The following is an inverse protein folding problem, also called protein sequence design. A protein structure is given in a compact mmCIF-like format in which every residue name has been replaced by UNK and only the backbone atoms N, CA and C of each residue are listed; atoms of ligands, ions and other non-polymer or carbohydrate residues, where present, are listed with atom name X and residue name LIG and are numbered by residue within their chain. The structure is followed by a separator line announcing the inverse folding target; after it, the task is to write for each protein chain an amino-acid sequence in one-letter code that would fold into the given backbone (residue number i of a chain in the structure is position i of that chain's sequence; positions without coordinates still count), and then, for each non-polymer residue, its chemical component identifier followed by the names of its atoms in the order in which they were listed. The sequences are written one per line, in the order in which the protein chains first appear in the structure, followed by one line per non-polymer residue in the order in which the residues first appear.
data_IF_266564964132
#
_entry.id   IF_266564964132
#
_cell.length_a   1.000
_cell.length_b   1.000
_cell.length_c   1.000
_cell.angle_alpha   90.00
_cell.angle_beta   90.00
_cell.angle_gamma   90.00
#
_symmetry.space_group_name_H-M   'P 1'
#
loop_
_entity.id
_entity.type
_entity.pdbx_description
1 polymer ?
#
# COMPACT_ATOMS: atom_id res chain seq x y z
N UNK A 1 -21.14 -1.06 -10.32
CA UNK A 1 -21.71 -0.07 -9.11
C UNK A 1 -20.25 1.37 -9.89
N UNK A 2 -20.30 1.79 -9.82
CA UNK A 2 -19.27 3.00 -9.99
C UNK A 2 -18.20 3.36 -8.28
N UNK A 3 -17.11 3.37 -9.09
CA UNK A 3 -16.10 3.59 -7.68
C UNK A 3 -16.36 5.22 -7.53
N UNK A 4 -16.22 5.29 -6.26
CA UNK A 4 -16.31 6.05 -5.34
C UNK A 4 -15.23 7.14 -4.36
N UNK A 5 -15.01 8.17 -4.44
CA UNK A 5 -14.03 9.32 -3.34
C UNK A 5 -14.06 8.80 -1.89
N UNK A 6 -13.71 9.11 -0.69
CA UNK A 6 -14.20 9.07 0.49
C UNK A 6 -13.06 9.48 1.60
N UNK A 7 -13.43 9.86 2.63
CA UNK A 7 -12.47 10.08 4.01
C UNK A 7 -12.72 10.11 4.82
N UNK A 8 -12.09 9.68 5.58
CA UNK A 8 -11.85 9.40 7.10
C UNK A 8 -10.79 9.12 8.09
N UNK A 9 -10.69 10.09 9.18
CA UNK A 9 -9.43 9.96 10.14
C UNK A 9 -9.51 8.57 10.87
N UNK A 10 -8.17 8.42 10.60
CA UNK A 10 -7.42 6.97 11.34
C UNK A 10 -6.60 7.19 11.73
N UNK A 11 -5.92 6.62 13.24
CA UNK A 11 -4.87 6.69 13.48
C UNK A 11 -4.12 8.68 13.05
N UNK A 12 -4.76 9.70 13.70
CA UNK A 12 -4.25 10.69 13.89
C UNK A 12 -4.17 11.57 12.20
N UNK A 13 -4.74 10.24 11.23
CA UNK A 13 -4.58 10.55 9.77
C UNK A 13 -5.85 10.80 8.65
N UNK A 14 -5.83 12.39 8.49
CA UNK A 14 -7.09 12.33 7.39
C UNK A 14 -7.09 11.11 6.34
N UNK A 15 -7.20 9.69 6.27
CA UNK A 15 -7.11 8.59 4.93
C UNK A 15 -8.16 9.48 3.90
N UNK A 16 -7.73 9.83 2.54
CA UNK A 16 -8.27 9.56 1.28
C UNK A 16 -8.57 7.93 1.11
N UNK A 17 -9.38 7.83 0.97
CA UNK A 17 -9.88 6.53 0.38
C UNK A 17 -10.61 5.91 -1.39
N UNK A 18 -10.56 5.09 -1.97
CA UNK A 18 -11.27 4.85 -3.23
C UNK A 18 -12.55 3.79 -2.69
N UNK A 19 -13.29 3.38 -3.04
CA UNK A 19 -14.49 2.67 -2.31
C UNK A 19 -15.71 2.01 -3.58
N UNK A 20 -16.11 0.89 -3.17
CA UNK A 20 -17.26 0.38 -4.10
C UNK A 20 -18.11 -0.58 -3.77
N UNK A 21 -19.29 -0.85 -3.43
CA UNK A 21 -20.33 -1.84 -2.45
C UNK A 21 -21.13 -1.58 -1.61
N UNK A 22 -21.17 -2.53 -0.98
CA UNK A 22 -22.07 -2.54 0.71
C UNK A 22 -21.80 -3.79 0.75
N UNK A 23 -21.30 -4.15 2.51
CA UNK A 23 -21.32 -5.37 2.72
C UNK A 23 -20.38 -5.80 4.02
N UNK A 24 -19.87 -6.62 3.94
CA UNK A 24 -18.69 -6.43 5.18
C UNK A 24 -17.13 -6.39 4.32
N UNK A 25 -16.41 -5.76 5.09
CA UNK A 25 -15.14 -4.70 4.54
C UNK A 25 -14.21 -5.76 4.10
N UNK A 26 -13.65 -5.51 3.06
CA UNK A 26 -12.59 -5.75 2.53
C UNK A 26 -11.39 -4.45 2.12
N UNK A 27 -10.36 -4.19 3.41
CA UNK A 27 -9.66 -3.30 2.86
C UNK A 27 -8.55 -3.91 2.35
N UNK A 28 -8.37 -3.42 0.82
CA UNK A 28 -7.11 -2.86 0.03
C UNK A 28 -5.64 -1.63 0.15
N UNK A 29 -4.97 -2.43 0.51
CA UNK A 29 -3.76 -1.71 0.82
C UNK A 29 -2.88 -2.01 0.11
N UNK A 30 -2.24 -0.94 -0.53
CA UNK A 30 -1.41 -1.04 -2.00
C UNK A 30 0.08 -0.86 -1.46
N UNK A 31 0.93 -1.00 -2.57
CA UNK A 31 2.46 -0.63 -2.04
C UNK A 31 3.12 0.43 -2.15
N UNK A 32 4.88 0.28 -2.72
CA UNK A 32 5.60 1.00 -4.04
C UNK A 32 5.94 0.36 -4.97
N UNK A 33 5.64 1.19 -5.92
CA UNK A 33 5.42 2.68 -6.66
C UNK A 33 4.08 2.85 -6.79
N UNK A 34 3.25 2.35 -5.93
CA UNK A 34 1.27 2.10 -6.37
C UNK A 34 0.73 3.12 -5.92
N UNK A 35 -0.70 3.16 -5.94
CA UNK A 35 -0.96 3.96 -5.18
C UNK A 35 -2.72 3.28 -5.12
N UNK A 36 -3.70 3.86 -4.33
CA UNK A 36 -5.01 3.29 -4.24
C UNK A 36 -5.47 2.14 -5.82
N UNK A 37 -5.35 3.36 -6.77
CA UNK A 37 -5.68 2.45 -8.21
C UNK A 37 -5.05 1.10 -8.56
N UNK A 38 -4.15 0.58 -7.53
CA UNK A 38 -3.64 -0.24 -7.86
C UNK A 38 -5.02 -1.61 -7.64
N UNK A 39 -6.08 -1.30 -6.94
CA UNK A 39 -7.17 -1.80 -6.76
C UNK A 39 -8.57 -1.51 -7.54
N UNK A 40 -8.32 -0.85 -8.79
CA UNK A 40 -9.34 -0.04 -9.67
C UNK A 40 -9.97 -2.00 -10.32
N UNK A 41 -9.50 -2.81 -10.66
CA UNK A 41 -10.41 -3.84 -11.53
C UNK A 41 -10.90 -4.71 -10.11
N UNK A 42 -10.10 -5.03 -9.04
CA UNK A 42 -10.20 -5.70 -8.05
C UNK A 42 -11.76 -5.40 -7.10
N UNK A 43 -12.05 -3.76 -6.80
CA UNK A 43 -12.89 -3.24 -6.25
C UNK A 43 -14.80 -3.48 -6.77
N UNK A 44 -14.61 -3.06 -8.21
CA UNK A 44 -15.44 -3.77 -8.99
C UNK A 44 -15.72 -5.41 -8.71
N UNK A 45 -14.89 -6.10 -8.31
CA UNK A 45 -15.18 -7.58 -8.46
C UNK A 45 -15.74 -7.55 -7.09
N UNK A 46 -15.21 -7.16 -5.78
CA UNK A 46 -15.32 -7.44 -4.56
C UNK A 46 -17.01 -7.07 -4.07
N UNK A 47 -17.60 -6.09 -4.93
CA UNK A 47 -18.56 -5.29 -4.74
C UNK A 47 -19.66 -6.11 -5.80
N UNK A 48 -19.31 -7.13 -6.55
CA UNK A 48 -20.32 -8.01 -7.47
C UNK A 48 -20.46 -8.88 -6.40
N UNK A 49 -19.21 -9.23 -5.58
CA UNK A 49 -19.16 -10.80 -4.79
C UNK A 49 -20.19 -10.35 -3.71
N UNK A 50 -20.70 -8.91 -3.44
CA UNK A 50 -21.25 -8.60 -1.57
C UNK A 50 -20.86 -7.94 -0.75
N UNK A 51 -19.23 -7.71 -1.37
CA UNK A 51 -18.57 -6.90 -0.27
C UNK A 51 -18.53 -5.74 -0.77
N UNK A 52 -17.85 -4.48 0.66
CA UNK A 52 -17.55 -3.29 0.24
C UNK A 52 -16.03 -3.19 0.43
N UNK A 53 -15.72 -3.07 -0.74
CA UNK A 53 -14.13 -2.80 -1.03
C UNK A 53 -13.87 -1.31 -0.99
N UNK A 54 -12.65 -0.91 -0.12
CA UNK A 54 -12.57 0.12 0.00
C UNK A 54 -10.12 -0.13 -0.02
N UNK A 55 -9.74 0.91 -0.88
CA UNK A 55 -8.90 0.81 -0.84
C UNK A 55 -7.92 2.20 -0.56
N UNK A 56 -7.65 2.71 0.66
CA UNK A 56 -6.93 4.21 1.20
C UNK A 56 -5.28 4.32 0.01
N UNK A 57 -5.49 5.37 -0.27
CA UNK A 57 -3.87 5.83 -0.33
C UNK A 57 -3.45 5.76 0.84
N UNK A 58 -2.62 4.80 1.24
CA UNK A 58 -1.48 4.75 2.22
C UNK A 58 -0.77 6.06 2.63
N UNK A 59 -0.27 6.08 4.27
CA UNK A 59 0.01 7.04 4.90
C UNK A 59 1.21 7.63 3.61
N UNK A 60 1.37 9.05 3.67
CA UNK A 60 2.79 9.68 2.87
C UNK A 60 1.99 9.42 1.11
N UNK A 61 1.08 9.05 0.73
CA UNK A 61 0.39 8.97 -0.84
C UNK A 61 -0.50 9.93 -0.99
N UNK A 62 -0.74 10.73 -1.56
CA UNK A 62 -1.54 11.71 -1.95
C UNK A 62 -2.86 11.12 -2.74
N UNK A 63 -4.03 11.28 -2.35
CA UNK A 63 -4.49 12.97 -1.82
C UNK A 63 -4.69 12.36 -0.16
N UNK A 64 -4.20 11.00 0.62
CA UNK A 64 -3.74 10.80 1.63
C UNK A 64 -2.14 12.03 2.50
N UNK A 65 -2.69 12.87 3.23
CA UNK A 65 -1.49 14.09 3.57
C UNK A 65 -0.19 12.92 3.75
N UNK A 66 1.11 13.52 4.07
CA UNK A 66 2.66 13.10 4.98
C UNK A 66 1.80 13.21 6.47
N UNK A 67 2.61 11.97 6.92
CA UNK A 67 2.08 11.64 8.18
C UNK A 67 2.50 13.13 9.40
N UNK A 68 2.19 13.64 9.92
CA UNK A 68 2.65 15.09 10.31
C UNK A 68 3.41 14.69 11.50
N UNK A 69 3.78 13.74 11.82
CA UNK A 69 5.18 13.32 13.05
C UNK A 69 6.56 12.67 11.44
N UNK A 70 5.88 12.65 10.58
CA UNK A 70 7.37 12.32 9.91
C UNK A 70 7.55 10.92 9.92
N UNK A 71 6.77 10.14 10.09
CA UNK A 71 7.48 9.08 10.73
C UNK A 71 6.11 7.76 9.57
N UNK A 72 7.27 6.52 9.35
CA UNK A 72 6.87 5.62 8.08
C UNK A 72 6.84 4.28 8.41
N UNK A 73 7.60 4.15 10.01
CA UNK A 73 7.74 3.14 10.46
C UNK A 73 6.89 1.74 9.84
N UNK A 74 7.33 0.28 9.72
CA UNK A 74 6.15 -1.01 9.28
C UNK A 74 5.17 -0.62 10.38
N UNK A 75 5.58 -0.50 11.57
CA UNK A 75 4.07 -0.70 12.75
C UNK A 75 3.27 0.37 12.74
N UNK A 76 3.59 1.46 11.92
CA UNK A 76 2.61 2.34 11.88
C UNK A 76 1.89 2.56 10.72
N UNK A 77 2.17 1.67 9.85
CA UNK A 77 1.36 0.85 8.64
C UNK A 77 0.36 0.29 9.01
N UNK A 78 0.93 -0.97 9.99
CA UNK A 78 -0.25 -1.92 10.84
C UNK A 78 -0.81 -1.21 11.38
N UNK A 79 -0.87 -0.31 12.62
CA UNK A 79 -1.19 0.51 12.95
C UNK A 79 -2.31 1.32 12.23
N UNK A 80 -1.81 1.98 11.24
CA UNK A 80 -3.48 2.55 10.49
C UNK A 80 -4.15 1.89 9.87
N UNK A 81 -4.01 0.53 9.18
CA UNK A 81 -4.38 -0.64 8.78
C UNK A 81 -5.74 -1.14 10.18
N UNK A 82 -5.46 -1.17 11.25
CA UNK A 82 -6.08 -1.43 12.55
C UNK A 82 -7.16 -0.17 12.49
N UNK A 83 -6.65 1.00 12.66
CA UNK A 83 -7.62 1.98 12.69
C UNK A 83 -8.59 2.55 11.83
N UNK A 84 -8.00 2.15 10.39
CA UNK A 84 -8.99 1.99 9.43
C UNK A 84 -9.94 0.89 9.35
N UNK A 85 -9.97 -0.41 9.29
CA UNK A 85 -10.62 -1.20 10.23
C UNK A 85 -11.98 -0.70 11.25
N UNK A 86 -11.42 -0.38 12.11
CA UNK A 86 -12.49 0.49 13.04
C UNK A 86 -13.23 1.17 12.42
N UNK A 87 -12.80 2.55 11.92
CA UNK A 87 -13.35 3.70 11.45
C UNK A 87 -14.05 3.27 10.18
N UNK A 88 -13.80 2.54 9.13
CA UNK A 88 -14.90 1.83 8.31
C UNK A 88 -15.40 0.40 8.89
N UNK A 89 -14.86 -0.29 9.21
CA UNK A 89 -15.74 -1.45 9.22
C UNK A 89 -16.56 -2.02 10.26
N UNK A 90 -16.32 -1.03 11.55
CA UNK A 90 -16.84 -1.72 12.80
C UNK A 90 -16.11 -2.78 13.50
N UNK A 91 -14.90 -2.14 13.32
CA UNK A 91 -13.85 -3.14 13.98
C UNK A 91 -13.71 -4.63 13.47
N UNK A 92 -14.43 -4.90 12.33
CA UNK A 92 -13.49 -6.64 11.85
C UNK A 92 -13.62 -6.11 9.99
N UNK A 93 -12.80 -6.92 9.67
CA UNK A 93 -12.87 -6.68 7.77
C UNK A 93 -11.88 -7.92 7.73
N UNK A 94 -11.66 -7.97 6.09
CA UNK A 94 -11.28 -8.95 5.04
C UNK A 94 -10.10 -7.67 4.56
N UNK A 95 -8.58 -8.60 5.09
CA UNK A 95 -7.42 -7.60 4.77
C UNK A 95 -6.98 -8.35 3.36
N UNK A 96 -6.72 -7.31 1.85
CA UNK A 96 -5.77 -7.22 0.99
C UNK A 96 -4.75 -6.47 1.17
N UNK A 97 -3.05 -7.34 0.84
CA UNK A 97 -2.17 -6.00 1.28
C UNK A 97 -1.23 -6.48 -0.21
N UNK A 98 -0.45 -5.74 -1.14
CA UNK A 98 0.37 -6.21 -1.99
C UNK A 98 1.47 -4.77 -1.62
N UNK A 99 2.84 -5.64 -1.53
CA UNK A 99 3.62 -5.22 -1.33
C UNK A 99 4.17 -4.19 0.16
N UNK A 100 4.39 -3.48 0.25
CA UNK A 100 4.35 -2.47 1.68
C UNK A 100 3.10 -2.40 2.29
N UNK A 101 2.00 -2.55 1.64
CA UNK A 101 0.92 -3.12 1.93
C UNK A 101 0.39 -4.62 2.65
N UNK A 102 0.95 -5.25 1.57
CA UNK A 102 1.02 -6.81 2.32
C UNK A 102 1.80 -6.70 4.08
N UNK A 103 2.84 -5.86 4.54
CA UNK A 103 3.51 -5.37 5.38
C UNK A 103 2.73 -5.02 6.31
N UNK A 104 1.36 -3.91 5.99
CA UNK A 104 1.05 -3.49 7.01
C UNK A 104 0.24 -4.87 7.31
N UNK A 105 -0.43 -5.43 6.40
CA UNK A 105 -1.85 -6.57 6.28
C UNK A 105 -0.82 -7.65 7.57
N UNK A 106 0.14 -8.12 7.43
CA UNK A 106 0.82 -8.48 8.05
C UNK A 106 0.96 -8.35 9.86
N UNK A 107 1.32 -7.23 9.74
CA UNK A 107 1.66 -6.25 10.84
C UNK A 107 0.04 -6.36 11.43
N UNK A 108 -0.85 -5.98 11.11
CA UNK A 108 -2.53 -5.79 11.56
C UNK A 108 -2.72 -6.77 11.77
N UNK A 109 -2.55 -8.08 11.60
CA UNK A 109 -3.17 -9.17 11.68
C UNK A 109 -2.12 -9.91 13.09
N UNK A 110 -1.30 -9.49 12.82
CA UNK A 110 -0.07 -9.54 14.25
C UNK A 110 -0.38 -9.11 15.54
N UNK A 111 -0.66 -7.89 15.21
CA UNK A 111 -1.26 -6.69 16.64
C UNK A 111 -2.40 -6.72 16.74
N UNK A 112 -3.54 -7.26 15.33
CA UNK A 112 -5.22 -7.13 15.95
C UNK A 112 -5.68 -8.03 15.24
N UNK A 113 -5.24 -9.67 15.55
CA UNK A 113 -5.97 -10.98 14.97
C UNK A 113 -7.45 -10.90 14.79
N UNK A 114 -7.86 -10.30 15.97
CA UNK A 114 -9.39 -10.05 15.98
C UNK A 114 -10.03 -9.57 15.56
N UNK A 115 -9.36 -8.68 14.61
CA UNK A 115 -10.15 -7.46 14.04
C UNK A 115 -9.58 -7.80 12.69
N UNK A 116 -8.87 -8.72 11.95
CA UNK A 116 -8.18 -9.32 10.76
C UNK A 116 -9.41 -10.68 10.30
N UNK A 117 -10.26 -10.50 9.91
CA UNK A 117 -10.86 -12.04 9.44
C UNK A 117 -10.51 -13.17 8.48
N UNK A 118 -9.89 -12.29 7.50
CA UNK A 118 -9.15 -13.24 6.56
C UNK A 118 -8.16 -12.35 6.26
N UNK A 119 -6.51 -12.81 5.25
CA UNK A 119 -5.90 -12.14 5.55
C UNK A 119 -5.22 -12.94 3.88
N UNK A 120 -5.03 -11.57 2.76
CA UNK A 120 -4.42 -11.81 1.70
C UNK A 120 -3.22 -10.76 1.18
N UNK A 121 -2.21 -11.79 0.92
CA UNK A 121 -0.80 -10.95 0.41
C UNK A 121 -0.31 -11.28 -1.08
N UNK A 122 -0.22 -10.09 -1.11
CA UNK A 122 0.32 -10.29 -3.02
C UNK A 122 2.01 -9.43 -2.87
N UNK A 123 2.89 -9.90 -3.46
CA UNK A 123 4.13 -9.19 -4.21
C UNK A 123 5.02 -9.78 -2.95
N UNK A 124 5.10 -9.67 -1.32
CA UNK A 124 5.90 -9.84 -0.60
C UNK A 124 5.26 -11.15 0.54
N UNK A 125 6.80 -11.63 0.92
CA UNK A 125 6.91 -12.39 1.61
C UNK A 125 6.72 -12.67 3.02
N UNK A 126 6.06 -13.71 3.85
CA UNK A 126 5.69 -13.27 5.20
C UNK A 126 7.09 -12.83 5.50
N UNK A 127 6.76 -12.07 6.99
CA UNK A 127 8.23 -11.74 7.82
C UNK A 127 9.00 -12.80 8.47
N UNK A 128 8.36 -13.82 9.04
CA UNK A 128 8.87 -15.15 9.29
C UNK A 128 10.06 -15.51 8.28
N UNK A 129 9.84 -15.42 6.89
CA UNK A 129 10.78 -15.64 5.87
C UNK A 129 12.07 -14.77 6.27
N UNK A 130 12.01 -13.51 6.90
CA UNK A 130 13.06 -13.19 7.42
C UNK A 130 14.41 -13.37 8.32
N UNK A 131 13.81 -14.35 8.87
CA UNK A 131 14.67 -14.98 9.85
C UNK A 131 15.23 -16.45 9.32
N UNK A 132 16.24 -16.90 9.89
CA UNK A 132 16.85 -18.01 9.63
C UNK A 132 18.33 -17.86 8.83
N UNK A 133 19.07 -19.31 8.72
CA UNK A 133 20.32 -19.00 8.08
C UNK A 133 20.03 -18.53 6.56
N UNK A 134 19.23 -18.18 5.73
CA UNK A 134 18.93 -18.04 4.16
C UNK A 134 18.88 -16.58 4.22
N UNK A 135 18.64 -15.92 5.38
CA UNK A 135 18.73 -13.96 5.86
C UNK A 135 19.86 -13.57 5.13
N UNK A 136 21.17 -14.26 5.76
CA UNK A 136 22.17 -13.79 5.17
C UNK A 136 22.56 -13.96 3.51
N UNK A 137 21.96 -15.21 2.69
CA UNK A 137 22.43 -15.23 1.05
C UNK A 137 21.98 -13.76 0.75
N UNK A 138 23.29 -13.83 -0.51
CA UNK A 138 23.35 -12.80 -1.82
C UNK A 138 22.11 -12.51 -2.03
N UNK A 139 21.13 -13.77 -2.99
CA UNK A 139 20.42 -13.51 -3.56
C UNK A 139 19.23 -12.81 -3.19
N UNK A 140 19.03 -12.61 -1.74
CA UNK A 140 18.08 -12.01 -0.99
C UNK A 140 18.45 -11.10 -0.85
N UNK A 141 19.81 -10.12 -0.07
CA UNK A 141 20.25 -9.12 -0.15
C UNK A 141 20.01 -8.26 -1.35
N UNK A 142 20.18 -8.77 -2.41
CA UNK A 142 19.80 -8.25 -4.25
C UNK A 142 18.49 -8.40 -3.96
N UNK A 143 17.28 -9.24 -3.23
CA UNK A 143 16.07 -8.96 -3.66
C UNK A 143 15.76 -7.63 -2.97
N UNK A 144 16.33 -7.19 -1.92
CA UNK A 144 15.61 -6.35 -1.36
C UNK A 144 16.86 -5.12 -1.28
N UNK A 145 17.41 -4.99 -2.11
CA UNK A 145 18.26 -3.87 -2.33
C UNK A 145 17.63 -2.84 -1.88
N UNK A 146 16.37 -2.31 -2.39
CA UNK A 146 15.71 -1.37 -2.52
C UNK A 146 15.13 -0.35 -1.33
N UNK A 147 15.31 -1.59 -0.16
CA UNK A 147 15.03 -1.21 1.06
C UNK A 147 15.96 -0.55 1.51
N UNK A 148 17.42 -0.87 1.08
CA UNK A 148 18.53 0.13 1.32
C UNK A 148 18.67 1.62 0.80
N UNK A 149 18.34 1.54 -0.45
CA UNK A 149 18.22 2.48 -0.80
C UNK A 149 17.55 3.35 -1.00
N UNK A 150 16.26 3.02 -0.21
CA UNK A 150 15.31 4.40 0.29
C UNK A 150 15.69 4.28 1.80
N UNK A 151 16.71 4.30 2.39
CA UNK A 151 17.44 4.78 3.55
C UNK A 151 18.41 5.73 3.47
N UNK A 152 18.81 6.16 1.96
CA UNK A 152 19.86 7.38 1.57
C UNK A 152 19.21 8.62 1.64
N UNK A 153 19.89 9.51 1.83
CA UNK A 153 19.71 10.94 1.93
C UNK A 153 19.24 11.46 0.13
N UNK A 154 19.63 10.54 -0.58
CA UNK A 154 19.41 11.14 -2.22
C UNK A 154 18.19 10.22 -2.52
N UNK A 155 17.43 9.46 -1.90
CA UNK A 155 16.64 8.62 -2.69
C UNK A 155 15.58 9.21 -3.45
N UNK A 156 14.49 10.40 -2.13
CA UNK A 156 14.27 11.15 -2.92
C UNK A 156 14.40 11.96 -3.88
N UNK A 157 15.30 12.58 -4.23
CA UNK A 157 16.06 13.21 -5.27
C UNK A 157 16.15 12.14 -6.57
N UNK A 158 16.75 11.01 -6.63
CA UNK A 158 16.39 9.84 -7.18
C UNK A 158 15.09 9.52 -8.10
N UNK A 159 14.19 9.28 -7.05
CA UNK A 159 12.89 9.07 -7.51
C UNK A 159 12.09 10.29 -7.86
N UNK A 160 12.97 11.66 -7.39
CA UNK A 160 11.77 12.60 -8.73
C UNK A 160 12.69 13.20 -10.13
N UNK A 161 14.04 12.91 -10.04
CA UNK A 161 14.17 12.82 -11.43
C UNK A 161 14.00 12.53 -12.88
N UNK A 162 14.21 13.35 -13.60
CA UNK A 162 13.81 12.58 -14.91
C UNK A 162 12.13 12.24 -14.69
N UNK A 163 10.95 13.35 -14.61
CA UNK A 163 9.74 13.01 -14.74
C UNK A 163 9.78 11.34 -14.04
N UNK A 164 9.90 11.59 -12.85
CA UNK A 164 9.54 10.09 -11.73
C UNK A 164 10.14 9.05 -12.53
N UNK A 165 11.04 8.64 -14.15
CA UNK A 165 11.66 7.95 -14.80
C UNK A 165 11.95 6.56 -14.58
N UNK A 166 12.22 6.98 -12.72
CA UNK A 166 12.32 5.61 -11.70
C UNK A 166 11.09 4.64 -11.39
N UNK A 167 10.27 4.97 -11.27
CA UNK A 167 8.86 4.44 -11.04
C UNK A 167 8.57 3.66 -12.43
N UNK A 168 9.00 4.03 -13.78
CA UNK A 168 8.23 3.45 -15.11
C UNK A 168 9.29 1.88 -14.90
N UNK A 169 10.76 2.77 -14.92
CA UNK A 169 11.83 1.29 -14.76
C UNK A 169 11.82 0.58 -13.84
N UNK A 170 11.10 1.00 -12.35
CA UNK A 170 10.85 -0.36 -11.37
C UNK A 170 9.36 -1.04 -11.90
N UNK A 171 8.72 -0.72 -12.09
CA UNK A 171 7.29 -1.85 -13.15
C UNK A 171 7.86 -2.36 -14.36
N UNK A 172 8.57 -2.44 -15.05
CA UNK A 172 8.98 -2.63 -16.25
C UNK A 172 10.21 -3.89 -15.92
N UNK A 173 10.74 -3.42 -14.77
CA UNK A 173 11.72 -4.75 -14.12
C UNK A 173 10.78 -5.70 -13.18
N UNK A 174 9.89 -5.03 -12.69
CA UNK A 174 8.58 -5.99 -11.30
C UNK A 174 7.79 -7.07 -11.86
N UNK A 175 7.53 -6.45 -13.57
CA UNK A 175 6.59 -6.80 -14.32
C UNK A 175 7.30 -6.58 -15.73
N UNK A 176 7.61 -7.39 -16.43
CA UNK A 176 8.32 -7.14 -17.90
C UNK A 176 7.19 -7.93 -18.58
N UNK A 177 5.94 -7.98 -18.81
CA UNK A 177 5.00 -8.44 -19.29
C UNK A 177 3.97 -7.84 -19.43
N UNK A 178 3.84 -6.39 -18.57
CA UNK A 178 2.77 -5.58 -18.21
C UNK A 178 3.41 -4.30 -18.71
N UNK A 179 2.36 -3.55 -19.23
CA UNK A 179 2.50 -2.55 -19.84
C UNK A 179 2.29 -1.29 -18.73
N UNK A 180 2.73 -0.07 -18.46
CA UNK A 180 2.54 0.73 -17.71
C UNK A 180 1.92 1.38 -17.78
N UNK A 181 2.11 1.94 -19.25
CA UNK A 181 1.73 2.94 -20.14
C UNK A 181 0.30 3.50 -19.99
N UNK A 182 -0.57 2.66 -19.39
CA UNK A 182 -2.45 2.95 -19.19
C UNK A 182 -2.43 3.87 -17.78
N UNK A 183 -1.76 3.45 -16.92
CA UNK A 183 -1.91 3.92 -15.61
C UNK A 183 -0.81 4.52 -14.71
N UNK A 184 0.75 4.75 -15.29
CA UNK A 184 1.77 4.73 -14.77
C UNK A 184 1.48 6.44 -14.49
N UNK A 185 1.30 7.36 -15.00
CA UNK A 185 0.96 8.69 -15.44
C UNK A 185 0.04 8.95 -13.98
N UNK A 186 -0.77 8.29 -13.17
CA UNK A 186 -1.60 8.19 -12.53
C UNK A 186 -0.76 7.79 -11.02
N UNK A 187 0.02 7.28 -10.97
CA UNK A 187 0.94 6.52 -10.32
C UNK A 187 1.95 8.29 -10.04
N UNK A 188 2.92 8.28 -10.97
CA UNK A 188 3.09 9.52 -10.73
C UNK A 188 2.69 11.09 -10.36
N UNK A 189 1.25 11.10 -11.22
CA UNK A 189 0.64 12.24 -10.33
C UNK A 189 0.22 12.42 -9.09
N UNK A 190 0.56 10.86 -8.56
CA UNK A 190 0.32 10.59 -6.87
C UNK A 190 2.20 11.49 -6.29
N UNK A 191 2.79 11.17 -6.69
CA UNK A 191 4.50 11.48 -6.47
C UNK A 191 4.92 12.59 -7.15
N UNK A 192 3.92 13.14 -7.90
CA UNK A 192 4.14 14.55 -7.84
C UNK A 192 3.63 15.62 -6.94
N UNK A 193 2.61 15.17 -5.92
CA UNK A 193 2.31 16.18 -5.25
C UNK A 193 2.77 16.48 -3.86
N UNK A 194 2.96 17.65 -3.09
CA UNK A 194 3.53 18.05 -2.48
C UNK A 194 3.75 17.06 -1.16
N UNK A 195 4.83 16.92 -0.78
CA UNK A 195 5.34 16.18 0.42
C UNK A 195 5.33 14.21 0.31
N UNK A 196 5.12 13.81 -0.67
CA UNK A 196 5.01 12.61 -0.60
C UNK A 196 6.34 12.48 -1.35
N UNK A 197 7.13 13.18 -2.34
CA UNK A 197 8.79 12.91 -2.45
C UNK A 197 8.93 14.15 -2.21
N UNK A 198 10.09 14.94 -1.75
CA UNK A 198 10.43 16.14 -1.20
C UNK A 198 9.55 16.59 -0.09
#
# INVERSE_FOLDING_TARGET
MALVTGRVVANGIDFHYLEVGRGPLVLCLHGFPDNAHTYDELLPALAAAGFRGVAPFMRGYAPTAPAPDGRYQAVLLAQDALALIDALGGGRALVVGHDWGATAAYGAAALGPEKVARLVTIGAAHPAAFRGPLASSYARHKGIWHAYFFQMPFAEQVVAANDFAYLEAWWRNASPEYDPAPVIERVKATFRQPGVVT
#
